data_IF_979842890651
#
_entry.id   IF_979842890651
#
_cell.length_a   1.000
_cell.length_b   1.000
_cell.length_c   1.000
_cell.angle_alpha   90.00
_cell.angle_beta   90.00
_cell.angle_gamma   90.00
#
_symmetry.space_group_name_H-M   'P 1'
#
loop_
_entity.id
_entity.type
_entity.pdbx_description
1 polymer ?
#
# COMPACT_ATOMS: atom_id res chain seq x y z
N UNK A 1 -42.75 6.60 -61.68
CA UNK A 1 -43.95 6.77 -61.12
C UNK A 1 -43.91 6.47 -59.76
N UNK A 2 -43.81 8.00 -58.70
CA UNK A 2 -44.35 8.37 -57.69
C UNK A 2 -44.36 7.40 -56.75
N UNK A 3 -43.23 7.67 -55.73
CA UNK A 3 -43.25 8.41 -54.48
C UNK A 3 -43.92 7.50 -52.95
N UNK A 4 -43.38 7.38 -51.75
CA UNK A 4 -43.52 7.45 -50.91
C UNK A 4 -42.06 6.97 -49.88
N UNK A 5 -41.41 7.56 -49.23
CA UNK A 5 -41.44 8.14 -47.77
C UNK A 5 -41.70 7.89 -46.98
N UNK A 6 -40.60 7.78 -45.63
CA UNK A 6 -40.25 7.62 -44.27
C UNK A 6 -39.90 6.11 -43.83
N UNK A 7 -38.79 5.82 -43.36
CA UNK A 7 -38.18 6.09 -41.65
C UNK A 7 -37.34 5.88 -41.57
N UNK A 8 -36.92 7.07 -41.00
CA UNK A 8 -35.62 7.03 -40.21
C UNK A 8 -35.53 6.34 -38.86
N UNK A 9 -34.92 4.99 -38.72
CA UNK A 9 -35.09 4.40 -37.21
C UNK A 9 -33.50 4.64 -36.93
N UNK A 10 -33.08 5.20 -36.21
CA UNK A 10 -31.61 6.02 -35.36
C UNK A 10 -31.52 4.16 -34.64
N UNK A 11 -31.25 3.55 -35.45
CA UNK A 11 -30.24 1.89 -35.20
C UNK A 11 -28.82 3.15 -33.84
N UNK A 12 -29.17 3.46 -33.29
CA UNK A 12 -28.05 3.47 -32.10
C UNK A 12 -27.85 2.59 -31.37
N UNK A 13 -27.00 1.54 -31.94
CA UNK A 13 -26.64 0.73 -30.88
C UNK A 13 -25.75 1.52 -29.58
N UNK A 14 -26.50 1.82 -28.76
CA UNK A 14 -25.58 2.06 -27.60
C UNK A 14 -24.87 0.38 -27.43
N UNK A 15 -23.94 0.58 -27.85
CA UNK A 15 -22.85 -1.04 -27.13
C UNK A 15 -22.26 -0.09 -25.53
N UNK A 16 -23.20 -0.23 -24.66
CA UNK A 16 -22.43 -0.65 -23.56
C UNK A 16 -21.28 -1.49 -23.46
N UNK A 17 -20.15 -1.11 -23.72
CA UNK A 17 -19.03 -1.63 -24.00
C UNK A 17 -18.63 -1.26 -22.35
N UNK A 18 -18.92 -1.60 -21.41
CA UNK A 18 -18.56 -1.53 -19.71
C UNK A 18 -17.65 -2.19 -20.50
N UNK A 19 -16.30 -1.72 -20.93
CA UNK A 19 -15.07 -2.49 -20.34
C UNK A 19 -14.80 -1.82 -18.60
N UNK A 20 -14.72 -3.31 -18.08
CA UNK A 20 -14.27 -3.43 -16.93
C UNK A 20 -12.98 -2.65 -16.79
N UNK A 21 -12.84 -1.28 -16.79
CA UNK A 21 -11.66 -0.75 -16.34
C UNK A 21 -10.87 -1.43 -15.45
N UNK A 22 -9.52 -2.05 -15.75
CA UNK A 22 -8.52 -2.80 -14.73
C UNK A 22 -7.94 -1.74 -13.85
N UNK A 23 -8.99 -1.88 -12.96
CA UNK A 23 -8.22 -0.58 -11.79
C UNK A 23 -7.37 -0.57 -10.86
N UNK A 24 -6.85 -1.91 -10.92
CA UNK A 24 -6.02 -2.77 -10.10
C UNK A 24 -5.74 -3.80 -10.87
N UNK A 25 -3.85 -4.67 -11.12
CA UNK A 25 -3.47 -5.22 -11.53
C UNK A 25 -2.63 -6.53 -11.32
N UNK A 26 -2.63 -6.48 -9.41
CA UNK A 26 -1.27 -7.04 -8.60
C UNK A 26 -2.20 -8.70 -8.65
N UNK A 27 -0.79 -9.21 -9.06
CA UNK A 27 -0.98 -11.02 -9.00
C UNK A 27 -0.46 -11.65 -8.19
N UNK A 28 -0.85 -12.57 -7.33
CA UNK A 28 0.14 -13.36 -6.30
C UNK A 28 1.29 -13.58 -7.55
N UNK A 29 2.66 -14.06 -7.15
CA UNK A 29 3.45 -14.22 -7.60
C UNK A 29 3.84 -15.86 -6.79
N UNK A 30 3.59 -16.70 -7.91
CA UNK A 30 3.64 -18.33 -6.80
C UNK A 30 2.23 -18.88 -5.93
N UNK A 31 2.97 -19.68 -4.96
CA UNK A 31 2.12 -20.19 -4.17
C UNK A 31 1.24 -18.99 -3.47
N UNK A 32 -0.06 -19.70 -2.80
CA UNK A 32 -0.52 -18.39 -1.45
C UNK A 32 0.33 -18.63 -0.29
N UNK A 33 0.40 -18.19 0.28
CA UNK A 33 0.95 -18.27 1.66
C UNK A 33 0.08 -18.21 2.52
N UNK A 34 -0.25 -19.64 3.14
CA UNK A 34 -1.13 -19.76 4.41
C UNK A 34 0.10 -19.79 6.14
N UNK A 35 -0.23 -19.33 6.66
CA UNK A 35 0.26 -18.69 7.97
C UNK A 35 0.12 -20.47 9.17
N UNK A 36 0.99 -21.07 9.48
CA UNK A 36 0.43 -22.05 10.62
C UNK A 36 0.01 -21.20 11.77
N UNK A 37 -1.12 -21.83 12.49
CA UNK A 37 -1.61 -21.33 13.64
C UNK A 37 -0.13 -21.04 14.69
N UNK A 38 0.83 -21.87 15.12
CA UNK A 38 2.53 -21.25 15.80
C UNK A 38 2.78 -19.54 15.54
N UNK A 39 2.51 -19.68 13.84
CA UNK A 39 3.20 -18.17 13.28
C UNK A 39 2.11 -17.37 13.54
N UNK A 40 0.37 -17.71 13.38
CA UNK A 40 -0.70 -16.81 14.12
C UNK A 40 -0.11 -16.57 15.50
N UNK A 41 -0.33 -17.10 16.96
CA UNK A 41 -0.07 -16.95 17.98
C UNK A 41 0.88 -16.20 18.38
N UNK A 42 2.39 -16.40 18.06
CA UNK A 42 3.24 -15.30 18.20
C UNK A 42 3.21 -13.90 18.10
N UNK A 43 2.20 -14.04 17.31
CA UNK A 43 1.25 -12.20 16.70
C UNK A 43 0.46 -11.67 18.01
N UNK A 44 -0.53 -12.63 18.04
CA UNK A 44 -1.89 -12.68 19.23
C UNK A 44 -1.03 -12.44 20.61
N UNK A 45 0.02 -12.83 20.53
CA UNK A 45 1.07 -12.88 21.88
C UNK A 45 1.98 -11.34 22.13
N UNK A 46 2.16 -10.95 20.65
CA UNK A 46 3.18 -9.30 20.79
C UNK A 46 2.41 -8.31 20.68
N UNK A 47 2.66 -8.05 21.65
CA UNK A 47 1.81 -6.64 22.16
C UNK A 47 0.37 -5.63 21.47
N UNK A 48 -0.06 -5.28 22.17
CA UNK A 48 -1.12 -4.54 21.76
C UNK A 48 -1.17 -3.16 20.82
N UNK A 49 0.29 -2.70 20.32
CA UNK A 49 0.86 -1.61 20.17
C UNK A 49 0.93 -1.26 18.63
N UNK A 50 0.74 -0.34 18.18
CA UNK A 50 0.40 -0.43 16.13
C UNK A 50 1.94 -0.71 16.19
N UNK A 51 2.07 -1.51 14.42
CA UNK A 51 3.44 -1.63 14.01
C UNK A 51 3.33 -0.55 13.17
N UNK A 52 4.48 0.27 13.06
CA UNK A 52 5.06 1.34 12.24
C UNK A 52 5.67 1.09 11.45
N UNK A 53 5.22 1.59 10.01
CA UNK A 53 6.15 1.38 8.58
C UNK A 53 6.82 1.93 8.34
N UNK A 54 7.94 1.95 7.44
CA UNK A 54 8.65 3.02 6.83
C UNK A 54 8.07 3.13 5.47
N UNK A 55 7.33 4.23 4.80
CA UNK A 55 7.43 4.63 3.91
C UNK A 55 7.90 5.24 3.16
N UNK A 56 8.41 5.48 1.60
CA UNK A 56 9.25 6.57 0.76
C UNK A 56 8.56 6.35 -0.77
N UNK A 57 8.38 8.27 -0.42
CA UNK A 57 7.60 8.29 -2.09
C UNK A 57 8.65 8.76 -3.07
N UNK A 58 8.75 8.31 -4.52
CA UNK A 58 9.42 8.89 -5.10
C UNK A 58 7.95 8.50 -6.37
N UNK A 59 7.79 10.61 -6.90
CA UNK A 59 6.96 11.14 -7.40
C UNK A 59 7.92 11.45 -9.24
N UNK A 60 7.46 10.62 -10.19
CA UNK A 60 8.24 11.25 -11.69
C UNK A 60 7.62 12.51 -12.28
N UNK A 61 8.15 13.05 -13.07
CA UNK A 61 8.13 14.43 -13.80
C UNK A 61 8.73 13.71 -15.10
N UNK A 62 8.14 14.78 -16.23
CA UNK A 62 9.57 14.93 -17.16
C UNK A 62 10.17 15.24 -17.13
N UNK A 63 11.24 15.22 -18.23
CA UNK A 63 12.79 15.60 -17.82
C UNK A 63 13.11 17.10 -17.80
N UNK A 64 12.45 17.39 -18.33
CA UNK A 64 12.23 19.22 -17.86
C UNK A 64 12.12 19.34 -16.22
N UNK A 65 11.27 18.95 -16.00
CA UNK A 65 10.40 18.91 -14.84
C UNK A 65 9.70 19.37 -14.36
N UNK A 66 8.58 19.42 -15.67
CA UNK A 66 7.27 19.44 -16.12
C UNK A 66 6.28 18.35 -16.29
N UNK A 67 5.09 18.23 -15.83
CA UNK A 67 4.14 17.38 -15.96
C UNK A 67 4.26 16.23 -14.41
N UNK A 68 4.70 16.57 -13.49
CA UNK A 68 5.38 16.00 -12.16
C UNK A 68 3.71 15.12 -12.20
N UNK A 69 3.91 13.91 -11.57
CA UNK A 69 2.76 13.04 -11.85
C UNK A 69 1.43 13.45 -10.78
N UNK A 70 2.17 13.66 -9.22
CA UNK A 70 1.38 14.74 -8.55
C UNK A 70 1.84 15.45 -7.92
N UNK A 71 0.92 16.33 -7.30
CA UNK A 71 1.52 17.80 -6.19
C UNK A 71 1.92 16.97 -5.06
N UNK A 72 2.77 17.57 -3.67
CA UNK A 72 2.61 16.65 -2.36
C UNK A 72 1.56 16.80 -1.65
N UNK A 73 0.38 18.05 -1.98
CA UNK A 73 -0.84 17.69 -1.51
C UNK A 73 -1.56 16.99 -1.26
N UNK A 74 -1.64 16.85 -2.56
CA UNK A 74 -2.17 15.08 -2.83
C UNK A 74 -1.70 14.01 -2.73
N UNK A 75 -0.12 14.03 -2.27
CA UNK A 75 0.22 12.68 -2.11
C UNK A 75 0.11 12.54 -0.54
N UNK A 76 0.25 13.90 -0.16
CA UNK A 76 0.03 14.13 1.72
C UNK A 76 -1.08 13.41 2.23
N UNK A 77 -2.40 13.77 1.48
CA UNK A 77 -3.66 13.21 1.62
C UNK A 77 -4.06 12.32 1.40
N UNK A 78 -2.93 11.53 0.05
CA UNK A 78 -3.41 10.17 0.18
C UNK A 78 -2.76 8.79 1.49
N UNK A 79 -1.76 9.81 1.94
CA UNK A 79 -1.12 8.88 2.71
C UNK A 79 -1.71 9.13 3.89
N UNK A 80 -2.57 10.34 4.25
CA UNK A 80 -3.53 10.36 5.24
C UNK A 80 -4.70 9.16 5.21
N UNK A 81 -5.16 9.06 4.16
CA UNK A 81 -5.92 8.15 4.22
C UNK A 81 -5.68 6.70 4.05
N UNK A 82 -4.72 6.66 3.53
CA UNK A 82 -4.03 5.07 3.55
C UNK A 82 -3.57 4.75 5.31
N UNK A 83 -3.38 6.10 5.95
CA UNK A 83 -2.71 5.71 7.48
C UNK A 83 -4.04 5.72 8.21
N UNK A 84 -5.43 6.35 7.67
CA UNK A 84 -6.97 6.36 8.14
C UNK A 84 -7.20 4.34 8.72
N UNK A 85 -6.94 4.14 7.13
CA UNK A 85 -7.67 2.66 6.90
C UNK A 85 -6.87 1.64 7.30
N UNK A 86 -5.19 1.63 7.85
CA UNK A 86 -4.50 0.71 8.92
C UNK A 86 -4.81 1.19 9.93
N UNK A 87 -5.06 2.58 10.36
CA UNK A 87 -4.93 2.28 12.12
C UNK A 87 -6.15 1.39 12.92
N UNK A 88 -7.42 0.69 12.32
CA UNK A 88 -8.05 0.01 13.05
C UNK A 88 -7.23 -1.59 13.01
N UNK A 89 -6.49 -1.53 12.33
CA UNK A 89 -5.61 -3.04 12.23
C UNK A 89 -4.23 -2.51 13.08
N UNK A 90 -4.00 -1.84 14.05
CA UNK A 90 -2.92 -1.82 14.72
C UNK A 90 -1.59 -1.59 13.27
N UNK A 91 -1.61 -0.94 12.77
CA UNK A 91 -0.15 -0.49 11.75
C UNK A 91 -0.82 0.88 10.98
N UNK A 92 0.44 1.48 11.49
CA UNK A 92 0.74 3.02 11.15
C UNK A 92 1.82 3.44 10.19
N UNK A 93 1.86 4.20 9.77
CA UNK A 93 3.46 4.86 8.64
C UNK A 93 4.20 5.96 9.55
N UNK A 94 5.45 5.79 8.59
CA UNK A 94 6.41 7.02 8.97
C UNK A 94 7.14 7.19 7.29
N UNK A 95 6.49 8.53 7.16
CA UNK A 95 7.07 8.84 5.47
C UNK A 95 8.32 9.59 5.95
N UNK A 96 9.70 8.60 5.31
CA UNK A 96 10.64 9.34 5.32
C UNK A 96 10.86 10.35 4.30
N UNK A 97 10.19 10.38 3.14
CA UNK A 97 10.38 11.60 2.02
C UNK A 97 9.74 11.73 1.15
N UNK A 98 9.57 12.76 0.41
CA UNK A 98 9.01 12.54 -0.96
C UNK A 98 10.18 13.12 -1.82
N UNK A 99 10.64 12.15 -2.94
CA UNK A 99 11.69 12.89 -4.13
C UNK A 99 11.07 12.93 -5.20
N UNK A 100 11.29 14.19 -6.04
CA UNK A 100 10.91 13.95 -7.41
C UNK A 100 12.19 13.18 -8.33
N UNK A 101 11.34 12.58 -9.46
CA UNK A 101 12.73 12.16 -10.44
C UNK A 101 12.04 12.95 -11.62
N UNK A 102 13.18 13.11 -12.44
CA UNK A 102 12.54 14.00 -13.84
C UNK A 102 13.06 12.45 -15.38
N UNK A 103 12.38 12.35 -15.29
CA UNK A 103 12.18 11.33 -16.34
C UNK A 103 11.08 10.67 -16.85
N UNK A 104 11.05 11.42 -18.29
CA UNK A 104 9.92 11.43 -19.10
C UNK A 104 9.50 9.94 -19.15
N UNK A 105 9.79 8.66 -19.58
CA UNK A 105 10.08 7.45 -19.76
C UNK A 105 9.57 7.36 -18.39
N UNK A 106 9.37 7.00 -17.59
CA UNK A 106 9.19 6.60 -16.21
C UNK A 106 8.07 7.60 -16.01
N UNK A 107 7.22 8.94 -16.10
CA UNK A 107 6.35 9.45 -16.20
C UNK A 107 5.19 9.13 -16.81
N UNK A 108 5.37 8.35 -17.70
CA UNK A 108 4.08 7.33 -18.21
C UNK A 108 4.76 5.59 -18.46
N UNK A 109 4.57 5.42 -17.31
CA UNK A 109 5.27 3.87 -16.95
C UNK A 109 3.60 2.97 -17.48
N UNK A 110 4.70 1.66 -17.94
CA UNK A 110 3.83 0.58 -18.30
C UNK A 110 4.50 -0.42 -17.58
N UNK A 111 3.75 -1.20 -16.43
CA UNK A 111 3.59 -2.58 -15.59
C UNK A 111 4.74 -3.49 -16.50
N UNK A 112 3.61 -3.70 -17.32
CA UNK A 112 3.70 -5.25 -17.82
C UNK A 112 5.48 -5.20 -18.52
N UNK A 113 6.07 -3.91 -19.15
CA UNK A 113 7.30 -4.04 -20.07
C UNK A 113 8.29 -3.45 -19.20
N UNK A 114 7.96 -2.66 -18.01
CA UNK A 114 9.12 -2.11 -17.37
C UNK A 114 9.05 -1.83 -16.24
N UNK A 115 8.50 -2.99 -15.45
CA UNK A 115 8.60 -2.97 -13.91
C UNK A 115 9.90 -3.54 -13.45
N UNK A 116 11.00 -3.66 -13.89
CA UNK A 116 12.26 -3.36 -13.37
C UNK A 116 13.23 -1.81 -13.54
N UNK A 117 12.28 -1.30 -13.65
CA UNK A 117 12.96 0.36 -14.31
C UNK A 117 12.55 1.06 -13.05
N UNK A 118 11.75 0.78 -12.10
CA UNK A 118 11.62 1.66 -11.39
C UNK A 118 12.21 0.87 -9.82
N UNK A 119 13.14 -0.16 -10.11
CA UNK A 119 13.80 -0.87 -8.91
C UNK A 119 15.17 0.34 -8.91
N UNK A 120 15.83 0.93 -9.15
CA UNK A 120 16.75 1.58 -9.42
C UNK A 120 16.64 2.71 -8.04
N UNK A 121 15.07 3.07 -8.31
CA UNK A 121 14.63 4.36 -8.09
C UNK A 121 14.32 4.00 -6.04
N UNK A 122 14.30 2.66 -5.76
CA UNK A 122 13.86 2.42 -4.57
C UNK A 122 14.82 2.99 -3.50
N UNK A 123 14.39 3.96 -2.56
CA UNK A 123 14.55 4.02 -1.39
C UNK A 123 15.16 2.91 -0.70
N UNK A 124 16.38 2.44 0.04
CA UNK A 124 16.50 1.27 0.75
C UNK A 124 16.22 1.45 2.15
N UNK A 125 15.44 -0.06 2.61
CA UNK A 125 14.62 -0.02 4.34
C UNK A 125 13.27 0.79 4.08
N UNK A 126 13.14 0.73 3.47
CA UNK A 126 11.36 1.49 2.87
C UNK A 126 10.16 0.86 2.04
N UNK A 127 8.76 0.73 2.23
CA UNK A 127 8.13 0.35 1.21
C UNK A 127 8.27 1.19 0.10
N UNK A 128 8.53 1.35 -1.25
CA UNK A 128 8.61 2.32 -1.98
C UNK A 128 7.31 2.65 -2.85
N UNK A 129 6.76 4.10 -2.52
CA UNK A 129 5.40 3.99 -3.65
C UNK A 129 6.23 5.08 -4.81
N UNK A 130 6.41 4.74 -6.07
CA UNK A 130 6.14 5.60 -7.17
C UNK A 130 4.72 5.82 -7.90
N UNK A 131 5.21 6.99 -8.07
CA UNK A 131 3.90 7.73 -8.46
C UNK A 131 3.93 8.49 -9.84
N UNK A 132 3.51 8.62 -10.83
CA UNK A 132 3.87 8.12 -12.36
C UNK A 132 2.55 9.47 -12.96
N UNK A 133 2.49 10.32 -13.74
CA UNK A 133 1.95 10.94 -14.09
C UNK A 133 0.64 10.20 -15.31
N UNK A 134 1.34 9.20 -15.64
CA UNK A 134 0.37 8.08 -16.22
C UNK A 134 1.05 6.51 -16.09
N UNK A 135 -0.34 5.88 -15.84
CA UNK A 135 -0.01 4.43 -15.96
C UNK A 135 -1.16 3.62 -16.68
N UNK A 136 -1.01 3.75 -17.66
CA UNK A 136 -1.82 2.89 -18.80
C UNK A 136 -2.59 1.79 -18.52
N UNK A 137 -4.10 2.38 -18.63
CA UNK A 137 -4.77 1.25 -17.97
C UNK A 137 -5.43 0.39 -16.76
N UNK A 138 -4.42 1.18 -15.40
CA UNK A 138 -3.96 1.21 -14.24
C UNK A 138 -4.28 2.57 -13.45
N UNK A 139 -4.86 2.35 -11.82
CA UNK A 139 -4.62 3.58 -11.20
C UNK A 139 -3.51 3.32 -10.24
N UNK A 140 -3.47 1.78 -10.04
CA UNK A 140 -2.52 1.15 -8.82
C UNK A 140 -2.02 -0.44 -9.59
N UNK A 141 -0.62 -0.60 -8.89
CA UNK A 141 -0.33 -2.14 -9.25
C UNK A 141 1.12 -1.73 -7.90
N UNK A 142 0.75 -3.36 -6.96
CA UNK A 142 1.90 -3.69 -6.88
C UNK A 142 2.59 -4.87 -7.59
N UNK A 143 3.84 -5.45 -7.15
CA UNK A 143 5.10 -5.80 -8.16
C UNK A 143 4.81 -7.43 -7.81
N UNK A 144 4.13 -7.23 -6.40
CA UNK A 144 3.78 -9.17 -5.97
C UNK A 144 3.58 -9.08 -4.33
N UNK A 145 3.31 -10.06 -4.15
CA UNK A 145 2.40 -10.63 -2.63
C UNK A 145 3.41 -11.83 -1.98
N UNK A 146 4.15 -11.24 -0.87
CA UNK A 146 4.45 -9.59 -0.17
C UNK A 146 5.20 -8.96 -1.08
N UNK A 147 5.32 -8.04 -1.25
CA UNK A 147 6.35 -7.04 -1.71
C UNK A 147 7.08 -5.62 -1.05
N UNK A 148 8.02 -5.01 -1.39
CA UNK A 148 8.13 -3.51 -0.79
C UNK A 148 8.01 -2.44 -1.76
N UNK A 149 7.59 -2.51 -2.64
CA UNK A 149 6.85 -1.37 -3.95
C UNK A 149 6.16 -1.58 -4.21
N UNK A 150 5.25 -0.29 -5.06
CA UNK A 150 4.13 -0.02 -5.49
C UNK A 150 4.34 1.19 -6.76
N UNK A 151 3.20 1.18 -7.57
CA UNK A 151 3.18 1.75 -8.38
C UNK A 151 1.88 2.81 -8.56
N UNK A 152 1.60 3.75 -8.84
CA UNK A 152 0.48 4.78 -8.62
C UNK A 152 0.09 5.16 -9.81
N UNK A 153 -1.32 5.69 -10.80
CA UNK A 153 -1.41 6.97 -11.35
C UNK A 153 -1.37 8.08 -10.59
N UNK A 154 -0.79 9.66 -11.24
CA UNK A 154 -1.07 10.78 -10.73
C UNK A 154 -2.42 11.02 -10.66
N UNK A 155 -3.23 10.73 -11.09
CA UNK A 155 -4.84 10.68 -11.19
C UNK A 155 -5.41 9.85 -10.60
N UNK A 156 -5.05 9.08 -9.55
CA UNK A 156 -5.44 8.05 -8.83
C UNK A 156 -5.05 9.09 -7.59
N UNK A 157 -4.23 9.72 -7.08
CA UNK A 157 -3.42 10.27 -6.37
C UNK A 157 -3.70 11.29 -6.21
N UNK A 158 -4.26 12.27 -7.47
CA UNK A 158 -5.15 13.91 -7.24
C UNK A 158 -6.54 13.54 -7.27
N UNK A 159 -6.96 12.03 -7.22
CA UNK A 159 -8.87 12.44 -7.09
C UNK A 159 -8.98 12.19 -5.73
N UNK A 160 -10.00 13.08 -5.49
CA UNK A 160 -10.82 13.28 -3.92
C UNK A 160 -11.50 11.87 -4.07
N UNK A 161 -12.39 11.29 -4.63
CA UNK A 161 -13.17 10.11 -4.88
C UNK A 161 -12.48 8.82 -4.52
N UNK A 162 -11.33 8.86 -5.50
CA UNK A 162 -10.21 7.88 -4.92
C UNK A 162 -9.64 7.90 -3.61
N UNK A 163 -9.95 7.11 -2.34
CA UNK A 163 -9.54 6.98 -1.10
C UNK A 163 -8.15 5.45 -1.00
N UNK A 164 -9.10 4.89 -1.78
CA UNK A 164 -8.61 3.44 -1.69
C UNK A 164 -7.85 2.77 -2.36
N UNK A 165 -6.99 3.37 -3.30
CA UNK A 165 -6.08 2.66 -4.40
C UNK A 165 -4.93 2.48 -3.50
N UNK A 166 -4.08 3.58 -3.19
CA UNK A 166 -3.26 3.52 -2.61
C UNK A 166 -3.33 2.59 -1.29
N UNK A 167 -4.13 2.27 -0.47
CA UNK A 167 -4.68 1.54 0.97
C UNK A 167 -4.39 -0.15 0.39
N UNK A 168 -5.52 -0.06 -1.29
CA UNK A 168 -5.26 -1.57 -1.50
C UNK A 168 -3.88 -2.26 -1.96
N UNK A 169 -2.93 -1.01 -2.92
CA UNK A 169 -1.74 -1.92 -3.20
C UNK A 169 -0.77 -2.09 -2.31
N UNK A 170 -1.14 -0.57 -1.29
CA UNK A 170 -0.13 -1.63 0.11
C UNK A 170 -0.44 -2.71 0.44
N UNK A 171 -1.87 -3.17 0.54
CA UNK A 171 -2.33 -3.91 1.44
C UNK A 171 -1.51 -5.41 0.82
N UNK A 172 -1.56 -5.40 -0.46
CA UNK A 172 -0.76 -6.16 -1.69
C UNK A 172 0.56 -6.28 -0.79
N UNK A 173 1.22 -5.71 -0.88
CA UNK A 173 3.35 -5.40 -0.72
C UNK A 173 2.70 -5.64 0.79
N UNK A 174 1.74 -5.50 1.93
CA UNK A 174 1.60 -6.60 3.30
C UNK A 174 0.63 -8.01 3.25
N UNK A 175 0.97 -8.68 1.73
CA UNK A 175 0.53 -9.87 2.03
C UNK A 175 -0.93 -10.09 1.81
N UNK A 176 -1.62 -9.10 1.59
CA UNK A 176 -3.13 -9.09 1.33
C UNK A 176 -3.52 -9.90 -0.36
N UNK A 177 -4.23 -10.47 -0.87
CA UNK A 177 -4.79 -11.41 -1.91
C UNK A 177 -6.05 -10.20 -1.84
N UNK A 178 -6.29 -10.35 -3.32
CA UNK A 178 -7.93 -10.17 -3.46
C UNK A 178 -8.60 -11.03 -2.82
N UNK A 179 -9.69 -10.39 -2.15
CA UNK A 179 -10.91 -11.25 -1.67
C UNK A 179 -11.30 -12.25 -2.71
N UNK A 180 -11.71 -12.46 -3.76
CA UNK A 180 -11.87 -13.55 -4.74
C UNK A 180 -10.58 -14.22 -5.30
N UNK A 181 -9.57 -14.55 -4.75
CA UNK A 181 -8.45 -15.27 -5.32
C UNK A 181 -8.70 -16.45 -5.84
N UNK A 182 -8.35 -16.85 -6.60
CA UNK A 182 -8.64 -18.32 -6.68
C UNK A 182 -7.26 -19.27 -6.97
N UNK A 183 -6.25 -18.97 -7.29
CA UNK A 183 -5.24 -19.83 -7.67
C UNK A 183 -4.79 -20.54 -6.07
N UNK A 184 -4.45 -21.66 -5.98
CA UNK A 184 -4.44 -22.48 -5.16
C UNK A 184 -2.83 -22.99 -5.03
N UNK A 185 -1.88 -23.39 -3.97
CA UNK A 185 -0.70 -23.37 -3.81
C UNK A 185 0.10 -24.47 -4.89
N UNK A 186 -1.02 -24.69 -5.53
CA UNK A 186 -0.57 -25.65 -6.87
C UNK A 186 -0.82 -24.97 -7.98
N UNK A 187 -1.37 -24.16 -8.47
CA UNK A 187 -2.09 -23.25 -9.65
C UNK A 187 -2.99 -23.95 -10.00
N UNK A 188 -4.19 -24.51 -9.02
CA UNK A 188 -5.64 -24.61 -9.56
C UNK A 188 -6.06 -23.34 -9.09
N UNK A 189 -7.56 -23.56 -9.80
CA UNK A 189 -8.73 -22.73 -9.24
C UNK A 189 -9.12 -23.60 -8.36
N UNK A 190 -9.47 -22.85 -6.91
CA UNK A 190 -9.78 -23.04 -6.18
C UNK A 190 -10.50 -21.99 -5.43
N UNK A 191 -11.80 -21.91 -5.88
CA UNK A 191 -12.92 -20.22 -5.49
C UNK A 191 -13.37 -20.97 -3.76
N UNK A 192 -13.06 -19.96 -3.17
CA UNK A 192 -14.23 -20.22 -1.80
C UNK A 192 -15.26 -20.25 -1.79
N UNK A 193 -15.90 -21.60 -0.81
CA UNK A 193 -17.49 -21.70 -0.44
C UNK A 193 -17.61 -20.42 0.07
N UNK A 194 -18.90 -20.39 0.41
CA UNK A 194 -19.71 -19.21 1.50
C UNK A 194 -19.53 -19.70 2.56
N UNK A 195 -19.77 -21.48 2.56
CA UNK A 195 -19.67 -22.31 3.82
C UNK A 195 -19.05 -21.57 4.82
N UNK A 196 -18.97 -20.91 6.37
CA UNK A 196 -18.00 -21.09 7.25
C UNK A 196 -17.97 -22.06 8.64
N UNK A 197 -18.52 -23.30 8.10
CA UNK A 197 -18.47 -24.30 9.00
C UNK A 197 -19.11 -25.31 8.31
N UNK A 198 -18.40 -26.86 8.77
CA UNK A 198 -19.24 -28.14 8.29
C UNK A 198 -18.08 -28.41 6.94
N UNK A 199 -19.00 -29.56 6.00
CA UNK A 199 -17.49 -29.87 5.29
C UNK A 199 -17.63 -29.09 3.80
N UNK A 200 -18.31 -27.85 4.02
CA UNK A 200 -18.12 -27.42 2.44
C UNK A 200 -17.18 -25.77 2.79
N UNK A 201 -16.72 -25.74 4.19
CA UNK A 201 -15.80 -24.71 4.36
C UNK A 201 -14.47 -24.96 3.88
N UNK A 202 -14.12 -23.92 3.06
CA UNK A 202 -13.04 -23.81 2.81
C UNK A 202 -12.08 -22.39 2.67
N UNK A 203 -12.56 -21.44 3.41
CA UNK A 203 -11.40 -20.22 3.61
C UNK A 203 -10.58 -20.24 3.99
N UNK A 204 -10.06 -21.03 4.56
CA UNK A 204 -8.78 -21.42 5.26
C UNK A 204 -7.70 -21.49 4.11
N UNK A 205 -7.75 -22.48 2.89
CA UNK A 205 -7.11 -22.52 2.17
C UNK A 205 -7.92 -22.32 0.40
N UNK A 206 -8.86 -21.69 0.08
CA UNK A 206 -9.21 -21.07 -0.98
C UNK A 206 -9.62 -19.49 -0.52
N UNK A 207 -9.49 -19.04 -1.72
CA UNK A 207 -10.13 -17.20 -1.37
C UNK A 207 -9.13 -16.82 -1.39
N UNK A 208 -8.89 -15.56 -0.77
CA UNK A 208 -8.07 -14.75 0.23
C UNK A 208 -6.89 -15.25 1.22
N UNK A 209 -7.48 -16.58 1.62
CA UNK A 209 -6.92 -17.57 2.92
C UNK A 209 -7.22 -16.74 3.86
N UNK A 210 -8.59 -16.42 4.26
CA UNK A 210 -8.72 -15.46 5.61
C UNK A 210 -10.19 -15.75 5.63
N UNK A 211 -10.67 -16.10 6.80
CA UNK A 211 -12.03 -16.88 6.81
C UNK A 211 -13.28 -15.35 7.18
N UNK A 212 -12.47 -14.77 7.97
CA UNK A 212 -13.42 -13.30 8.32
C UNK A 212 -14.22 -12.28 7.01
N UNK A 213 -13.31 -12.79 6.12
CA UNK A 213 -13.44 -12.14 4.49
C UNK A 213 -14.74 -13.19 3.91
N UNK A 214 -16.10 -12.48 3.50
CA UNK A 214 -17.13 -13.29 2.37
C UNK A 214 -16.19 -13.41 1.72
N UNK A 215 -16.84 -15.08 1.11
CA UNK A 215 -16.50 -15.50 -0.12
C UNK A 215 -17.09 -14.95 -1.26
N UNK A 216 -16.03 -14.26 -2.16
CA UNK A 216 -16.04 -13.33 -3.30
C UNK A 216 -16.09 -13.94 -4.85
N UNK A 217 -17.25 -13.87 -5.42
CA UNK A 217 -16.88 -14.56 -7.02
C UNK A 217 -16.37 -13.77 -8.11
N UNK A 218 -16.33 -12.32 -7.69
CA UNK A 218 -16.15 -10.88 -8.64
C UNK A 218 -17.08 -10.79 -9.53
N UNK A 219 -18.05 -11.48 -9.01
CA UNK A 219 -19.69 -10.76 -9.63
C UNK A 219 -20.15 -9.59 -10.10
N UNK A 220 -18.96 -8.71 -9.60
CA UNK A 220 -19.36 -7.19 -9.88
C UNK A 220 -20.04 -6.37 -8.27
N UNK A 221 -19.65 -4.96 -8.52
CA UNK A 221 -20.15 -4.07 -7.47
C UNK A 221 -20.65 -2.83 -8.46
N UNK A 222 -21.63 -2.31 -8.20
CA UNK A 222 -22.63 -1.22 -9.22
C UNK A 222 -21.95 0.52 -8.17
N UNK A 223 -22.70 1.14 -8.59
CA UNK A 223 -22.07 2.54 -7.97
C UNK A 223 -22.87 2.82 -6.80
N UNK A 224 -23.65 1.84 -6.26
CA UNK A 224 -23.96 2.05 -5.15
C UNK A 224 -23.15 0.93 -4.22
N UNK A 225 -22.24 0.90 -4.30
CA UNK A 225 -21.91 -0.45 -3.70
C UNK A 225 -22.31 -1.42 -3.33
N UNK A 226 -23.42 -1.80 -4.43
CA UNK A 226 -24.31 -2.97 -3.70
C UNK A 226 -23.85 -4.43 -4.96
N UNK A 227 -23.48 -5.32 -4.63
CA UNK A 227 -23.34 -6.63 -5.27
C UNK A 227 -24.21 -7.12 -5.76
N UNK A 228 -23.94 -7.37 -7.66
CA UNK A 228 -25.22 -7.11 -8.81
C UNK A 228 -24.62 -8.93 -9.30
N UNK A 229 -23.76 -9.56 -8.56
CA UNK A 229 -23.51 -10.58 -9.34
C UNK A 229 -24.90 -11.77 -8.32
N UNK A 230 -25.18 -12.85 -9.46
CA UNK A 230 -25.51 -14.12 -8.67
C UNK A 230 -25.32 -15.53 -8.95
N UNK A 231 -23.81 -15.30 -8.92
CA UNK A 231 -23.27 -16.24 -8.94
C UNK A 231 -23.44 -17.35 -7.15
N UNK A 232 -23.25 -18.63 -7.15
CA UNK A 232 -23.07 -19.66 -6.22
C UNK A 232 -21.57 -20.06 -6.17
N UNK A 233 -21.97 -21.15 -4.83
CA UNK A 233 -20.36 -21.70 -4.96
C UNK A 233 -21.01 -23.57 -4.84
N UNK A 234 -20.33 -24.21 -5.17
CA UNK A 234 -20.34 -25.90 -5.11
C UNK A 234 -20.95 -26.23 -4.21
N UNK A 235 -21.43 -25.78 -3.28
CA UNK A 235 -22.44 -25.67 -2.23
C UNK A 235 -23.96 -25.70 -2.18
N UNK A 236 -24.06 -24.66 -3.83
CA UNK A 236 -25.38 -24.26 -4.45
C UNK A 236 -26.06 -22.92 -3.44
N UNK A 237 -24.84 -22.41 -2.60
CA UNK A 237 -24.76 -21.08 -1.81
C UNK A 237 -25.01 -20.01 -2.38
N UNK A 238 -25.80 -18.92 -2.58
CA UNK A 238 -25.14 -17.88 -3.45
C UNK A 238 -24.09 -16.71 -2.06
N UNK A 239 -22.79 -16.31 -3.59
CA UNK A 239 -22.64 -15.29 -3.05
C UNK A 239 -22.77 -14.25 -2.43
N UNK A 240 -22.09 -13.25 -1.55
CA UNK A 240 -22.41 -12.09 -0.30
C UNK A 240 -21.25 -11.57 -0.18
N UNK A 241 -20.50 -11.11 -1.09
CA UNK A 241 -19.45 -10.58 -0.76
C UNK A 241 -19.22 -8.87 0.20
N UNK A 242 -18.37 -8.54 0.99
CA UNK A 242 -18.15 -7.57 1.34
C UNK A 242 -17.47 -6.41 0.54
N UNK A 243 -18.60 -5.94 -0.10
CA UNK A 243 -18.60 -5.14 -1.19
C UNK A 243 -17.65 -3.59 -0.60
N UNK A 244 -17.18 -3.75 0.50
CA UNK A 244 -16.54 -2.54 1.10
C UNK A 244 -15.13 -2.99 1.49
N UNK A 245 -15.01 -4.20 1.76
CA UNK A 245 -14.04 -4.61 1.55
C UNK A 245 -12.82 -3.72 0.45
N UNK A 246 -11.44 -3.44 1.34
CA UNK A 246 -10.19 -3.02 0.54
C UNK A 246 -9.82 -3.75 -0.29
N UNK A 247 -9.49 -5.36 -0.21
CA UNK A 247 -8.49 -5.98 -1.69
C UNK A 247 -10.43 -6.74 -1.98
N UNK A 248 -11.32 -6.20 -2.13
CA UNK A 248 -12.85 -6.36 -3.53
C UNK A 248 -12.47 -5.59 -4.80
N UNK A 249 -12.89 -6.29 -5.16
CA UNK A 249 -13.16 -5.69 -6.92
C UNK A 249 -14.21 -4.29 -7.04
N UNK A 250 -14.72 -3.63 -6.31
CA UNK A 250 -15.52 -2.68 -6.19
C UNK A 250 -15.26 -1.39 -6.73
N UNK A 251 -16.45 -0.56 -7.14
CA UNK A 251 -15.89 1.00 -7.12
C UNK A 251 -15.12 1.78 -6.11
N UNK A 252 -13.77 2.59 -6.26
CA UNK A 252 -12.89 2.95 -5.90
C UNK A 252 -13.86 3.46 -4.10
N UNK A 253 -14.75 4.28 -4.33
CA UNK A 253 -15.37 4.92 -3.19
C UNK A 253 -16.25 3.63 -2.42
N UNK A 254 -16.50 2.82 -2.51
CA UNK A 254 -17.04 1.24 -1.70
C UNK A 254 -16.44 1.16 -0.62
N UNK A 255 -14.90 0.93 -1.23
CA UNK A 255 -13.58 -0.09 -0.57
C UNK A 255 -12.53 0.97 0.12
N UNK A 256 -13.39 0.49 1.98
CA UNK A 256 -13.03 1.26 3.00
C UNK A 256 -12.39 0.64 4.44
N UNK A 257 -12.71 -0.83 4.13
CA UNK A 257 -12.77 -1.71 5.63
C UNK A 257 -11.57 -2.84 5.26
N UNK A 258 -10.42 -3.02 5.89
CA UNK A 258 -10.18 -4.24 6.58
C UNK A 258 -10.69 -4.85 7.22
N UNK A 259 -10.54 -6.11 7.13
CA UNK A 259 -11.15 -7.08 8.13
C UNK A 259 -10.14 -7.59 9.73
N UNK A 260 -10.39 -8.17 10.23
CA UNK A 260 -9.34 -8.74 11.18
C UNK A 260 -8.35 -9.67 11.27
N UNK A 261 -8.81 -10.60 10.41
CA UNK A 261 -8.26 -10.88 9.76
C UNK A 261 -7.02 -10.93 8.69
N UNK A 262 -7.19 -9.91 7.92
CA UNK A 262 -6.67 -9.32 7.30
C UNK A 262 -5.55 -8.39 7.73
N UNK A 263 -5.87 -7.54 8.94
CA UNK A 263 -5.02 -7.32 10.02
C UNK A 263 -3.86 -7.58 10.35
N UNK A 264 -4.66 -9.46 10.97
CA UNK A 264 -3.48 -10.01 11.61
C UNK A 264 -2.69 -10.94 10.48
N UNK A 265 -3.03 -11.04 9.44
CA UNK A 265 -2.32 -11.81 8.05
C UNK A 265 -1.54 -10.64 7.91
N UNK A 266 -1.91 -8.68 7.70
CA UNK A 266 -0.48 -8.10 7.35
C UNK A 266 0.53 -8.34 8.68
N UNK A 267 -0.18 -8.30 10.18
CA UNK A 267 1.20 -8.37 11.23
C UNK A 267 1.73 -9.19 10.89
N UNK A 268 1.61 -10.25 10.31
CA UNK A 268 2.21 -11.69 10.34
C UNK A 268 3.33 -11.16 9.32
N UNK A 269 2.90 -10.86 8.20
CA UNK A 269 4.06 -10.72 7.39
C UNK A 269 5.53 -9.77 7.84
N UNK A 270 4.63 -8.92 8.65
CA UNK A 270 5.75 -7.51 9.22
C UNK A 270 6.31 -8.06 10.55
N UNK A 271 6.04 -9.19 11.10
CA UNK A 271 7.19 -9.89 11.49
C UNK A 271 7.99 -11.32 10.97
N UNK A 272 7.62 -11.82 10.02
CA UNK A 272 8.17 -12.91 9.48
C UNK A 272 8.63 -12.81 8.34
N UNK A 273 8.14 -12.07 7.52
CA UNK A 273 9.15 -11.77 6.08
C UNK A 273 10.09 -10.96 6.14
N UNK A 274 11.51 -11.67 5.91
CA UNK A 274 12.56 -11.11 5.65
C UNK A 274 12.90 -9.46 4.88
N UNK A 275 12.05 -9.25 4.01
CA UNK A 275 11.60 -8.12 3.09
C UNK A 275 11.11 -6.87 4.14
N UNK A 276 10.24 -7.69 4.77
CA UNK A 276 9.16 -6.31 5.55
C UNK A 276 9.77 -6.54 6.85
N UNK A 277 10.28 -7.40 7.60
CA UNK A 277 10.76 -6.97 9.10
C UNK A 277 11.55 -5.47 9.06
N UNK A 278 12.68 -5.76 8.38
CA UNK A 278 13.79 -3.99 8.98
C UNK A 278 13.12 -3.50 8.48
N UNK A 279 11.69 -2.92 7.62
CA UNK A 279 10.77 -1.74 7.40
C UNK A 279 9.78 -1.11 8.91
N UNK A 280 9.74 -2.21 9.61
CA UNK A 280 9.36 -1.88 11.16
C UNK A 280 10.32 -0.96 12.07
N UNK A 281 9.75 0.21 12.63
CA UNK A 281 10.54 0.87 13.19
C UNK A 281 10.07 0.43 15.03
N UNK A 282 11.64 0.58 15.67
CA UNK A 282 11.47 0.61 17.35
C UNK A 282 10.39 1.85 17.67
N UNK A 283 9.80 1.53 18.80
CA UNK A 283 8.68 2.52 19.78
C UNK A 283 9.80 3.50 20.50
N UNK A 284 11.09 3.27 20.36
CA UNK A 284 12.04 4.42 21.29
C UNK A 284 12.86 4.16 20.62
N UNK A 285 13.77 5.24 20.30
CA UNK A 285 15.30 5.24 20.24
C UNK A 285 15.90 6.05 20.94
N UNK A 286 17.30 6.04 21.32
CA UNK A 286 18.11 6.74 21.59
C UNK A 286 19.24 6.69 20.80
N UNK A 287 19.81 8.00 20.82
CA UNK A 287 20.95 8.38 19.62
C UNK A 287 22.22 9.74 19.81
N UNK A 288 23.20 9.75 19.60
CA UNK A 288 24.07 8.45 19.30
C UNK A 288 24.05 7.14 20.70
N UNK A 289 23.77 5.81 20.20
CA UNK A 289 23.93 4.20 20.96
C UNK A 289 25.11 4.68 21.78
N UNK A 290 26.66 4.75 21.39
CA UNK A 290 27.79 4.96 21.89
C UNK A 290 28.33 5.89 21.13
N UNK A 291 29.70 6.39 22.13
CA UNK A 291 30.66 7.80 21.58
C UNK A 291 30.28 8.59 21.17
N UNK A 292 31.01 9.64 21.21
CA UNK A 292 30.33 11.08 20.62
C UNK A 292 30.55 10.53 18.94
N UNK A 293 29.41 11.30 18.83
CA UNK A 293 29.14 10.62 16.94
C UNK A 293 29.22 11.93 15.95
N UNK A 294 29.83 11.80 14.95
CA UNK A 294 29.92 13.22 14.01
C UNK A 294 29.61 12.78 12.65
N UNK A 295 28.81 12.90 11.81
CA UNK A 295 27.40 12.83 10.71
C UNK A 295 27.95 13.69 9.87
N UNK A 296 29.25 13.66 8.81
CA UNK A 296 29.45 14.31 8.09
C UNK A 296 28.97 14.49 6.57
N UNK A 297 28.34 13.30 6.41
CA UNK A 297 27.84 12.82 4.63
C UNK A 297 26.90 11.77 4.87
N UNK A 298 25.87 11.46 3.80
CA UNK A 298 25.14 10.88 3.27
C UNK A 298 24.02 10.73 3.95
N UNK A 299 22.56 9.74 3.67
CA UNK A 299 21.73 10.52 4.27
C UNK A 299 21.35 9.19 5.56
N UNK A 300 20.73 9.90 6.50
CA UNK A 300 20.31 8.64 7.40
C UNK A 300 18.66 9.07 8.00
N UNK A 301 18.40 7.99 8.44
CA UNK A 301 16.54 7.92 9.02
C UNK A 301 16.97 7.70 10.41
N UNK A 302 16.19 8.12 11.35
CA UNK A 302 16.42 8.14 13.14
C UNK A 302 14.69 7.78 12.99
N UNK A 303 14.20 6.93 12.96
CA UNK A 303 12.43 7.23 12.79
C UNK A 303 12.23 5.92 14.27
N UNK A 304 10.78 6.19 15.28
CA UNK A 304 10.84 5.54 15.59
C UNK A 304 9.35 5.72 16.08
N UNK A 305 8.39 5.18 16.26
CA UNK A 305 7.32 5.07 16.64
C UNK A 305 6.83 6.44 17.69
N UNK A 306 7.00 6.45 19.29
CA UNK A 306 7.01 6.69 19.79
C UNK A 306 7.54 8.07 20.26
N UNK A 307 8.74 7.58 20.61
CA UNK A 307 9.72 9.02 21.04
C UNK A 307 11.28 8.56 20.30
N UNK A 308 12.43 9.63 19.69
CA UNK A 308 13.56 9.56 19.47
C UNK A 308 14.34 10.65 20.82
N UNK A 309 15.25 10.20 21.12
CA UNK A 309 16.17 11.07 22.08
C UNK A 309 17.23 11.32 21.73
N UNK A 310 17.24 12.23 21.32
CA UNK A 310 18.93 13.03 20.88
C UNK A 310 20.39 13.26 22.10
N UNK A 311 21.12 13.03 22.19
CA UNK A 311 21.71 12.96 23.10
C UNK A 311 21.41 12.58 24.66
N UNK A 312 20.30 12.20 24.79
CA UNK A 312 19.88 11.67 26.17
C UNK A 312 20.34 10.92 27.14
N UNK A 313 20.79 11.16 28.09
CA UNK A 313 21.64 10.10 28.74
C UNK A 313 22.93 9.06 28.24
N UNK A 314 22.98 10.09 26.50
CA UNK A 314 24.30 9.48 25.94
C UNK A 314 25.39 10.40 25.32
N UNK A 315 26.06 10.12 24.27
CA UNK A 315 27.33 11.20 24.31
C UNK A 315 26.77 11.83 22.74
N UNK A 316 27.91 12.94 22.85
CA UNK A 316 27.19 14.17 21.42
C UNK A 316 27.14 13.57 20.28
N UNK A 317 25.46 14.28 19.60
CA UNK A 317 25.75 13.80 18.25
C UNK A 317 26.04 15.06 17.53
N UNK A 318 26.95 15.47 16.45
CA UNK A 318 26.97 16.38 15.58
C UNK A 318 26.69 15.84 14.26
N UNK A 319 25.87 16.60 13.31
CA UNK A 319 25.45 16.46 12.12
C UNK A 319 26.05 17.68 11.22
N UNK A 320 27.14 17.47 10.49
CA UNK A 320 27.48 18.86 9.41
C UNK A 320 28.00 17.89 8.07
N UNK A 321 28.36 19.18 7.46
CA UNK A 321 28.95 19.28 5.85
C UNK A 321 27.80 18.58 4.92
N UNK A 322 27.87 17.51 4.42
CA UNK A 322 26.53 17.06 3.43
C UNK A 322 25.58 16.32 4.18
N UNK A 323 25.74 16.17 5.27
CA UNK A 323 24.70 15.02 5.89
C UNK A 323 23.48 15.65 5.79
N UNK A 324 22.46 14.42 5.58
CA UNK A 324 21.12 14.89 5.39
C UNK A 324 20.49 13.65 6.52
N UNK A 325 19.91 14.19 7.68
CA UNK A 325 19.58 13.50 8.66
C UNK A 325 18.35 13.54 9.01
N UNK A 326 17.12 12.64 9.10
CA UNK A 326 15.70 12.62 8.91
C UNK A 326 15.29 12.13 10.85
N UNK A 327 15.01 13.28 11.58
CA UNK A 327 14.31 12.49 12.92
C UNK A 327 13.06 12.67 13.17
N UNK A 328 12.26 11.26 13.15
CA UNK A 328 10.84 11.61 13.37
C UNK A 328 10.68 10.26 14.28
N UNK A 329 8.87 10.91 15.25
CA UNK A 329 8.82 10.28 15.14
C UNK A 329 7.05 11.11 16.42
N UNK A 330 6.18 10.31 17.29
CA UNK A 330 5.81 10.85 17.81
C UNK A 330 5.95 12.45 18.81
N UNK A 331 7.19 12.28 19.46
CA UNK A 331 7.97 13.09 20.09
C UNK A 331 9.40 13.19 19.57
N UNK A 332 10.04 13.60 19.35
CA UNK A 332 11.36 13.90 19.37
C UNK A 332 12.22 15.15 19.96
N UNK A 333 12.86 14.55 21.46
CA UNK A 333 13.56 15.53 22.12
C UNK A 333 15.25 15.24 21.93
N UNK A 334 15.70 17.05 21.70
CA UNK A 334 16.83 17.22 21.78
C UNK A 334 17.75 17.66 22.83
N UNK A 335 18.76 17.27 23.39
CA UNK A 335 19.32 17.36 24.77
C UNK A 335 20.81 18.10 24.32
N UNK A 336 21.42 18.66 25.41
CA UNK A 336 22.62 18.91 25.59
C UNK A 336 23.61 17.95 24.73
N UNK A 337 24.37 18.41 24.24
CA UNK A 337 25.45 17.52 23.03
C UNK A 337 25.17 17.16 21.98
N UNK A 338 23.48 17.70 21.60
CA UNK A 338 23.18 17.47 19.98
C UNK A 338 23.78 18.80 19.50
N UNK A 339 24.31 18.70 18.15
CA UNK A 339 24.90 20.22 17.38
C UNK A 339 24.53 19.69 15.94
N UNK A 340 23.89 20.45 15.32
CA UNK A 340 23.49 20.43 13.56
C UNK A 340 24.14 21.81 13.74
N UNK A 341 25.02 22.04 12.79
CA UNK A 341 25.86 22.38 11.40
C UNK A 341 25.78 22.52 10.17
N UNK A 342 24.51 21.78 9.30
CA UNK A 342 24.79 21.60 7.63
C UNK A 342 24.95 22.51 7.21
N UNK A 343 26.19 22.12 6.35
CA UNK A 343 27.18 22.98 5.03
C UNK A 343 25.82 23.02 3.63
N UNK A 344 26.21 23.36 2.55
CA UNK A 344 25.63 23.26 1.47
C UNK A 344 24.98 21.51 0.97
N UNK A 345 24.21 21.58 0.85
CA UNK A 345 24.07 20.13 0.16
C UNK A 345 23.14 19.68 1.35
N UNK A 346 23.85 19.65 2.70
CA UNK A 346 23.35 18.89 4.00
C UNK A 346 21.75 19.33 4.46
N UNK A 347 20.86 18.66 4.99
CA UNK A 347 20.04 19.03 5.79
C UNK A 347 19.72 18.21 6.91
N UNK A 348 19.30 19.03 8.12
CA UNK A 348 18.62 18.45 9.17
C UNK A 348 17.24 18.38 9.13
N UNK A 349 16.74 17.36 9.50
CA UNK A 349 14.67 17.54 9.45
C UNK A 349 14.60 16.92 10.93
N UNK A 350 13.86 17.27 11.67
CA UNK A 350 13.05 16.91 12.99
C UNK A 350 11.52 17.28 12.65
N UNK A 351 10.91 16.28 13.10
CA UNK A 351 9.19 16.29 12.86
C UNK A 351 8.73 15.54 13.77
N UNK A 352 7.38 15.61 14.10
CA UNK A 352 6.40 14.70 14.81
C UNK A 352 6.17 14.03 13.45
N UNK A 353 5.81 12.44 13.77
CA UNK A 353 5.14 11.58 12.78
C UNK A 353 3.62 12.01 12.92
N UNK A 354 2.61 12.48 11.90
CA UNK A 354 0.93 12.30 11.92
C UNK A 354 0.47 11.20 11.55
N UNK A 355 1.23 10.40 11.14
CA UNK A 355 1.01 8.64 10.37
C UNK A 355 0.74 7.37 11.47
N UNK A 356 0.70 7.81 12.56
CA UNK A 356 0.85 7.30 13.55
C UNK A 356 0.09 7.63 15.08
N UNK A 357 -1.19 7.76 15.10
CA UNK A 357 -1.52 8.43 16.31
C UNK A 357 -2.35 6.95 17.43
#
# INVERSE_FOLDING_TARGET
>A
MKKLLLLLLAALIYTNLRAQHIDCDTRPTGKLIIFSQEQKDKIANAINAPFTVKIFVTVFADDDGSHRGATDENILRQIQNMANQYQPQNICFVLGGIRQVNNSDLNTHTKDTEAAEVLPFREPGFINIFIHNSLPGLNGTAYGIPNTYLSLSGGAIASLDNVSTLGHELGHCLGLYHTFETVDENGNSNKENVARAGACQNCATAGDVICDTPADDDGGVNAACVYIGGGKDACNVSYAPMTTNMMGYGSRPCRSIFTNGQGERMRTFLTTDPSLTPLVVQDIIYTPIFGNTTISSGTGYIFARDAVYVSDGSPNLTVNSTAVQFFQAKKVSLKSGTKFSPGTGGKVSVKSNPYCN
#
